data_IF_263626104371
#
_entry.id   IF_263626104371
#
_cell.length_a   1.000
_cell.length_b   1.000
_cell.length_c   1.000
_cell.angle_alpha   90.00
_cell.angle_beta   90.00
_cell.angle_gamma   90.00
#
_symmetry.space_group_name_H-M   'P 1'
#
loop_
_entity.id
_entity.type
_entity.pdbx_description
1 polymer ?
#
# COMPACT_ATOMS: atom_id res chain seq x y z
N UNK A 1 -5.71 -6.39 -26.01
CA UNK A 1 -4.62 -5.15 -25.68
C UNK A 1 -4.17 -4.78 -24.06
N UNK A 2 -3.06 -4.69 -24.03
CA UNK A 2 -2.68 -4.77 -22.90
C UNK A 2 -2.74 -3.77 -21.60
N UNK A 3 -3.56 -3.92 -20.85
CA UNK A 3 -3.95 -2.67 -19.57
C UNK A 3 -2.60 -2.28 -19.28
N UNK A 4 -2.64 -1.04 -18.60
CA UNK A 4 -1.63 -0.78 -17.77
C UNK A 4 -1.26 -1.81 -16.01
N UNK A 5 -2.21 -1.66 -15.83
CA UNK A 5 -2.25 -3.17 -14.57
C UNK A 5 -1.64 -4.49 -14.89
N UNK A 6 -1.50 -4.90 -16.12
CA UNK A 6 -1.00 -6.00 -16.53
C UNK A 6 0.20 -5.84 -16.98
N UNK A 7 0.53 -4.86 -17.99
CA UNK A 7 2.20 -4.07 -18.03
C UNK A 7 3.01 -4.14 -16.39
N UNK A 8 2.27 -3.24 -15.45
CA UNK A 8 3.07 -3.48 -14.52
C UNK A 8 3.25 -4.82 -13.65
N UNK A 9 2.03 -5.98 -13.76
CA UNK A 9 2.60 -6.87 -13.22
C UNK A 9 2.96 -8.12 -13.29
N UNK A 10 3.00 -7.73 -15.20
CA UNK A 10 3.71 -8.10 -15.68
C UNK A 10 5.70 -8.33 -15.62
N UNK A 11 6.14 -6.51 -15.17
CA UNK A 11 7.26 -6.31 -15.15
C UNK A 11 7.70 -6.67 -13.60
N UNK A 12 6.56 -6.84 -12.46
CA UNK A 12 6.95 -7.23 -11.02
C UNK A 12 6.84 -8.69 -10.87
N UNK A 13 6.47 -9.32 -12.23
CA UNK A 13 6.88 -10.98 -11.47
C UNK A 13 7.36 -11.48 -12.67
N UNK A 14 7.80 -10.78 -13.50
CA UNK A 14 8.68 -11.08 -14.61
C UNK A 14 8.44 -12.17 -16.03
N UNK A 15 6.79 -12.27 -15.58
CA UNK A 15 6.09 -12.90 -16.40
C UNK A 15 5.78 -12.26 -17.76
N UNK A 16 6.12 -12.34 -19.20
CA UNK A 16 5.87 -11.44 -20.12
C UNK A 16 4.45 -11.39 -21.04
N UNK A 17 3.31 -12.55 -20.99
CA UNK A 17 1.80 -12.34 -20.88
C UNK A 17 1.42 -12.87 -19.85
N UNK A 18 0.21 -11.69 -19.46
CA UNK A 18 -0.45 -12.42 -18.31
C UNK A 18 -1.80 -12.54 -18.99
N UNK A 19 -2.57 -13.36 -18.49
CA UNK A 19 -4.69 -13.25 -18.50
C UNK A 19 -4.96 -12.95 -17.05
N UNK A 20 -6.14 -12.75 -17.00
CA UNK A 20 -7.09 -12.06 -15.77
C UNK A 20 -7.54 -13.79 -15.60
N UNK A 21 -7.13 -13.88 -13.89
CA UNK A 21 -6.77 -15.11 -13.41
C UNK A 21 -6.01 -15.89 -13.29
N UNK A 22 -4.61 -15.74 -14.29
CA UNK A 22 -3.49 -16.13 -13.56
C UNK A 22 -2.86 -15.98 -12.19
N UNK A 23 -2.46 -16.85 -11.48
CA UNK A 23 -1.85 -16.61 -10.11
C UNK A 23 0.06 -16.58 -10.20
N UNK A 24 0.50 -15.60 -9.75
CA UNK A 24 2.43 -14.30 -9.97
C UNK A 24 2.35 -14.29 -8.38
N UNK A 25 3.95 -14.75 -8.74
CA UNK A 25 4.37 -14.34 -7.74
C UNK A 25 5.29 -12.92 -7.63
N UNK A 26 4.69 -11.50 -7.21
CA UNK A 26 5.24 -10.43 -7.84
C UNK A 26 6.54 -10.04 -6.90
N UNK A 27 7.50 -9.48 -7.29
CA UNK A 27 8.85 -8.77 -6.28
C UNK A 27 7.84 -7.35 -5.91
N UNK A 28 7.94 -7.05 -4.50
CA UNK A 28 7.63 -5.69 -4.19
C UNK A 28 8.90 -4.46 -4.13
N UNK A 29 8.63 -3.60 -4.69
CA UNK A 29 9.38 -2.52 -4.56
C UNK A 29 9.42 -1.37 -3.50
N UNK A 30 8.08 -1.55 -2.60
CA UNK A 30 7.97 -0.80 -1.89
C UNK A 30 6.55 -1.50 -0.79
N UNK A 31 6.63 -1.27 0.51
CA UNK A 31 6.06 -1.89 1.12
C UNK A 31 5.46 -0.12 2.84
N UNK A 32 4.23 -0.10 2.69
CA UNK A 32 4.07 0.94 3.04
C UNK A 32 3.36 0.69 4.41
N UNK A 33 3.74 0.53 5.73
CA UNK A 33 2.55 0.30 6.87
C UNK A 33 2.65 1.92 7.89
N UNK A 34 1.31 1.86 8.83
CA UNK A 34 1.31 3.22 9.54
C UNK A 34 1.46 2.46 10.96
N UNK A 35 0.56 3.14 11.81
CA UNK A 35 0.70 2.85 13.33
C UNK A 35 -0.44 2.15 13.70
N UNK A 36 -1.46 1.94 12.78
CA UNK A 36 -2.59 0.98 13.58
C UNK A 36 -2.62 0.25 12.37
N UNK A 37 -2.09 -0.33 12.08
CA UNK A 37 -1.85 -1.88 11.07
C UNK A 37 -0.93 -2.16 11.05
N UNK A 38 0.36 -1.72 11.36
CA UNK A 38 1.54 -2.04 11.17
C UNK A 38 2.33 -2.51 12.47
N UNK A 39 3.38 -2.33 13.10
CA UNK A 39 4.79 -2.98 13.98
C UNK A 39 3.36 -3.86 14.95
N UNK A 40 2.57 -2.88 15.55
CA UNK A 40 1.91 -4.08 16.34
C UNK A 40 1.37 -5.22 16.39
N UNK A 41 0.49 -5.64 14.92
CA UNK A 41 0.25 -6.83 14.31
C UNK A 41 1.22 -7.65 13.20
N UNK A 42 2.01 -6.90 12.43
CA UNK A 42 3.57 -7.63 11.75
C UNK A 42 4.41 -8.02 12.87
N UNK A 43 4.89 -7.20 13.75
CA UNK A 43 5.94 -7.63 14.91
C UNK A 43 5.70 -9.02 15.19
N UNK A 44 4.68 -9.65 15.97
CA UNK A 44 4.64 -10.85 16.63
C UNK A 44 4.79 -12.09 15.27
N UNK A 45 4.13 -11.62 14.01
CA UNK A 45 4.01 -13.02 12.85
C UNK A 45 5.59 -13.29 12.92
N UNK A 46 6.37 -11.81 12.20
CA UNK A 46 8.25 -11.89 11.87
C UNK A 46 8.83 -12.44 12.91
N UNK A 47 8.70 -12.33 14.47
CA UNK A 47 9.33 -13.05 15.61
C UNK A 47 8.84 -14.47 15.52
N UNK A 48 7.55 -14.91 14.97
CA UNK A 48 7.09 -16.41 15.18
C UNK A 48 8.08 -17.05 13.73
N UNK A 49 7.88 -16.37 12.46
CA UNK A 49 8.82 -16.64 11.70
C UNK A 49 10.41 -16.63 11.63
N UNK A 50 10.57 -16.05 13.18
CA UNK A 50 12.36 -15.58 13.33
C UNK A 50 13.26 -14.79 12.18
N UNK A 51 12.50 -13.71 11.78
CA UNK A 51 12.41 -13.22 10.58
C UNK A 51 12.39 -11.45 10.95
N UNK A 52 13.72 -10.94 9.99
CA UNK A 52 13.51 -9.01 10.13
C UNK A 52 13.29 -8.96 8.74
N UNK A 53 12.98 -7.98 8.74
CA UNK A 53 12.33 -7.04 7.10
C UNK A 53 13.64 -7.49 6.16
N UNK A 54 12.89 -7.67 4.68
CA UNK A 54 13.70 -8.74 3.70
C UNK A 54 14.78 -7.04 3.88
N UNK A 55 14.23 -5.96 3.72
CA UNK A 55 14.88 -4.29 3.04
C UNK A 55 14.75 -3.80 3.65
N UNK A 56 15.14 -2.79 4.52
CA UNK A 56 14.89 -1.67 5.40
C UNK A 56 14.75 -0.51 4.05
N UNK A 57 15.41 -0.05 3.35
CA UNK A 57 15.12 0.65 2.54
C UNK A 57 14.09 1.12 1.63
N UNK A 58 13.03 -0.28 1.51
CA UNK A 58 11.71 -0.51 1.03
C UNK A 58 11.06 -0.63 1.00
N UNK A 59 10.88 -0.26 2.66
CA UNK A 59 9.57 -0.14 3.44
C UNK A 59 9.83 1.79 4.08
N UNK A 60 8.65 1.97 4.07
CA UNK A 60 7.86 3.06 4.36
C UNK A 60 6.70 3.48 6.16
N UNK A 61 7.47 3.18 6.69
CA UNK A 61 6.44 3.62 7.79
C UNK A 61 6.13 4.61 8.69
N UNK A 62 4.49 5.10 8.65
CA UNK A 62 3.98 6.91 8.93
C UNK A 62 3.50 6.38 10.18
N UNK A 63 3.85 7.37 11.03
CA UNK A 63 2.86 8.13 12.20
C UNK A 63 1.89 8.62 12.25
N UNK A 64 0.01 8.32 11.60
CA UNK A 64 -1.03 9.00 11.05
C UNK A 64 -1.84 9.08 11.76
N UNK A 65 -2.30 7.53 12.21
CA UNK A 65 -3.54 7.09 12.69
C UNK A 65 -4.07 7.52 14.43
N UNK A 66 -2.93 7.83 14.86
CA UNK A 66 -2.94 8.04 15.95
C UNK A 66 -2.21 9.43 16.44
N UNK A 67 -2.67 10.45 15.77
CA UNK A 67 -1.75 11.55 16.08
C UNK A 67 -3.24 12.33 15.74
N UNK A 68 -3.03 13.48 17.27
CA UNK A 68 -2.09 13.18 18.38
C UNK A 68 -2.28 11.88 19.50
N UNK A 69 -1.62 10.94 19.69
CA UNK A 69 -1.94 10.27 21.08
C UNK A 69 -2.76 10.76 22.60
N UNK A 70 -3.73 10.39 22.46
CA UNK A 70 -4.51 11.16 23.42
C UNK A 70 -4.77 10.12 24.56
N UNK A 71 -4.65 8.83 24.30
CA UNK A 71 -4.82 7.96 25.32
C UNK A 71 -3.47 6.87 25.66
N UNK A 72 -3.87 6.41 26.61
CA UNK A 72 -2.27 5.74 26.86
C UNK A 72 -2.03 4.34 26.14
N UNK A 73 -3.11 4.03 25.49
CA UNK A 73 -3.12 2.84 24.54
C UNK A 73 -2.48 3.53 23.29
N UNK A 74 -2.84 4.97 22.93
CA UNK A 74 -2.27 5.13 21.67
C UNK A 74 -0.99 5.60 21.70
N UNK A 75 -0.89 5.83 22.57
CA UNK A 75 0.93 6.09 23.34
C UNK A 75 1.57 5.16 23.00
N UNK A 76 1.38 3.81 23.89
CA UNK A 76 2.04 2.80 23.47
C UNK A 76 1.93 2.10 21.79
N UNK A 77 0.94 2.21 21.29
CA UNK A 77 1.11 1.99 20.51
C UNK A 77 2.18 3.06 19.36
N UNK A 78 2.23 3.45 19.46
CA UNK A 78 3.62 4.80 18.96
C UNK A 78 4.77 4.30 18.95
N UNK A 79 5.06 4.51 20.40
CA UNK A 79 6.49 3.80 21.51
C UNK A 79 6.74 2.46 20.99
N UNK A 80 5.57 1.34 20.88
CA UNK A 80 6.47 0.52 20.00
C UNK A 80 6.65 0.57 18.62
N UNK A 81 5.85 1.15 17.37
CA UNK A 81 6.21 2.12 16.70
C UNK A 81 7.56 2.55 16.08
N UNK A 82 7.61 3.21 17.22
CA UNK A 82 9.32 4.38 16.81
C UNK A 82 10.11 2.80 17.46
N UNK A 83 9.94 2.06 18.41
CA UNK A 83 11.01 0.98 18.52
C UNK A 83 11.44 0.17 17.79
N UNK A 84 9.78 -0.11 17.28
CA UNK A 84 10.32 -1.53 16.18
C UNK A 84 11.10 -0.72 14.63
N UNK A 85 10.95 0.08 14.83
CA UNK A 85 11.82 0.76 13.24
C UNK A 85 12.73 0.69 14.05
N UNK A 86 13.16 2.00 14.75
CA UNK A 86 14.75 1.42 15.44
C UNK A 86 15.13 -0.35 15.19
N UNK A 87 14.43 -0.85 15.61
CA UNK A 87 15.37 -2.80 15.94
C UNK A 87 15.26 -2.96 14.16
N UNK A 88 14.55 -2.60 13.77
CA UNK A 88 14.62 -3.20 12.17
C UNK A 88 15.28 -1.77 11.33
N UNK A 89 16.14 -0.94 12.09
CA UNK A 89 16.91 0.33 11.59
C UNK A 89 16.28 0.75 10.55
N UNK A 90 15.34 1.02 10.09
CA UNK A 90 14.08 1.47 9.21
C UNK A 90 14.31 2.81 8.97
N UNK A 91 14.94 3.75 7.69
CA UNK A 91 15.49 5.27 7.98
C UNK A 91 13.82 6.02 7.10
N UNK A 92 13.39 5.18 6.61
CA UNK A 92 12.25 5.98 5.96
C UNK A 92 10.86 5.79 7.14
N UNK A 93 11.09 6.50 7.84
CA UNK A 93 10.36 6.49 9.13
C UNK A 93 9.56 8.37 9.04
N UNK A 94 8.42 8.54 9.02
CA UNK A 94 7.86 9.29 9.16
C UNK A 94 6.86 9.58 10.77
N UNK A 95 7.37 10.45 11.34
CA UNK A 95 6.90 10.29 12.68
C UNK A 95 5.97 11.63 12.82
N UNK A 96 4.72 11.41 12.88
CA UNK A 96 3.44 12.84 12.70
C UNK A 96 3.86 13.96 11.30
N UNK A 97 4.19 13.70 10.79
CA UNK A 97 4.55 14.43 9.56
C UNK A 97 3.59 14.32 8.56
N UNK A 98 2.14 13.74 8.56
CA UNK A 98 1.20 13.71 7.85
C UNK A 98 0.29 12.81 7.30
N UNK A 99 -0.56 12.30 6.54
CA UNK A 99 -1.12 10.88 6.10
C UNK A 99 -0.33 10.72 5.48
N UNK A 100 -0.36 9.36 5.58
CA UNK A 100 1.08 8.30 4.78
C UNK A 100 0.95 8.38 3.35
N UNK A 101 -0.74 8.21 3.00
CA UNK A 101 -0.90 8.45 1.26
C UNK A 101 -0.82 9.95 0.51
N UNK A 102 -0.41 10.49 1.27
CA UNK A 102 0.00 11.90 1.17
C UNK A 102 1.87 12.29 1.32
N UNK A 103 2.25 11.59 2.59
CA UNK A 103 3.91 11.86 2.70
C UNK A 103 4.28 11.02 1.34
N UNK A 104 3.86 9.84 1.28
CA UNK A 104 4.36 8.71 0.37
C UNK A 104 4.68 9.59 -1.30
N UNK A 105 3.79 9.91 -1.72
CA UNK A 105 4.21 10.91 -3.09
C UNK A 105 5.04 12.05 -2.54
N UNK A 106 4.59 12.44 -1.42
CA UNK A 106 5.68 14.20 -1.34
C UNK A 106 6.81 13.57 -1.07
N UNK A 107 7.60 12.95 -0.84
CA UNK A 107 8.90 12.28 -0.55
C UNK A 107 9.51 11.54 -1.34
N UNK A 108 8.71 11.49 -2.77
CA UNK A 108 8.63 10.58 -3.59
C UNK A 108 9.05 9.20 -3.29
N UNK A 109 8.56 8.65 -2.46
CA UNK A 109 8.42 7.25 -2.74
C UNK A 109 7.41 6.56 -3.77
N UNK A 110 6.12 7.53 -4.25
CA UNK A 110 5.64 6.95 -5.42
C UNK A 110 6.34 7.65 -6.40
N UNK A 111 6.76 6.34 -7.96
CA UNK A 111 7.28 7.00 -9.03
C UNK A 111 6.27 6.00 -9.93
N UNK A 112 6.10 6.36 -11.24
CA UNK A 112 5.57 5.58 -12.40
C UNK A 112 6.22 4.58 -12.73
N UNK A 113 5.35 3.19 -12.43
CA UNK A 113 6.00 1.38 -13.06
C UNK A 113 5.94 1.70 -11.52
N UNK A 114 6.35 1.77 -10.29
CA UNK A 114 6.68 1.01 -9.16
C UNK A 114 5.69 -0.48 -8.76
N UNK A 115 5.74 -1.28 -8.16
CA UNK A 115 5.08 -2.02 -7.63
C UNK A 115 5.15 -1.84 -6.15
N UNK A 116 3.72 -1.98 -5.55
CA UNK A 116 3.66 -1.11 -3.94
C UNK A 116 2.50 -1.96 -3.30
N UNK A 117 2.77 -2.17 -2.23
CA UNK A 117 1.49 -2.73 -0.89
C UNK A 117 1.88 -1.64 0.02
N UNK A 118 0.28 -1.52 0.53
CA UNK A 118 0.04 -0.71 1.67
C UNK A 118 -0.57 -1.59 2.61
N UNK A 119 -0.20 -0.57 3.98
CA UNK A 119 -1.38 -1.65 5.06
C UNK A 119 -2.77 -1.18 5.46
N UNK A 120 -3.75 -0.58 4.06
CA UNK A 120 -4.90 0.02 4.47
C UNK A 120 -5.69 -0.02 3.15
N UNK A 121 -6.85 0.55 3.33
CA UNK A 121 -7.84 0.48 2.08
C UNK A 121 -7.80 1.62 1.08
N UNK A 122 -6.87 2.60 1.40
CA UNK A 122 -6.52 3.83 0.41
C UNK A 122 -5.68 3.73 -0.14
N UNK A 123 -4.66 2.66 0.15
CA UNK A 123 -3.38 2.57 -0.93
C UNK A 123 -3.30 2.25 -2.18
N UNK A 124 -4.50 1.84 -2.86
CA UNK A 124 -4.91 2.50 -4.24
C UNK A 124 -5.03 4.15 -4.73
N UNK A 125 -4.55 4.46 -4.30
CA UNK A 125 -4.24 6.17 -4.41
C UNK A 125 -2.91 5.91 -4.88
N UNK A 126 -1.90 5.33 -4.45
CA UNK A 126 -0.59 5.33 -5.47
C UNK A 126 -0.56 5.44 -6.78
N UNK A 127 -2.07 4.42 -7.30
CA UNK A 127 -2.30 4.41 -8.86
C UNK A 127 -2.30 5.98 -9.66
N UNK A 128 -2.88 6.66 -8.52
CA UNK A 128 -2.63 8.38 -9.04
C UNK A 128 -1.00 8.94 -9.74
N UNK A 129 -0.45 8.16 -9.14
CA UNK A 129 0.79 8.50 -9.38
C UNK A 129 1.38 7.42 -10.38
N UNK A 130 0.89 6.75 -10.80
CA UNK A 130 1.11 5.99 -12.07
C UNK A 130 1.81 4.47 -11.32
N UNK A 131 1.92 4.33 -9.91
CA UNK A 131 2.29 2.90 -9.33
C UNK A 131 1.06 1.81 -9.58
N UNK A 132 1.41 0.65 -9.07
CA UNK A 132 0.49 -0.45 -8.98
C UNK A 132 0.38 -0.34 -7.36
N UNK A 133 -0.07 0.01 -6.49
CA UNK A 133 -0.28 0.02 -5.22
C UNK A 133 -1.67 -0.44 -4.75
N UNK A 134 -1.77 -1.28 -4.17
CA UNK A 134 -2.77 -1.74 -2.99
C UNK A 134 -2.97 -2.30 -1.51
N UNK A 135 -4.11 -2.21 -1.28
CA UNK A 135 -4.20 -2.77 0.58
C UNK A 135 -3.75 -4.01 0.91
N UNK A 136 -3.05 -4.63 1.91
CA UNK A 136 -2.89 -6.31 1.94
C UNK A 136 -3.24 -6.00 3.66
N UNK A 137 -3.89 -7.20 4.33
CA UNK A 137 -3.61 -7.86 5.21
C UNK A 137 -2.94 -7.55 6.07
N UNK A 138 -2.36 -7.69 7.45
CA UNK A 138 -1.52 -7.52 8.18
C UNK A 138 -0.64 -9.22 8.43
N UNK A 139 -1.22 -9.66 7.50
CA UNK A 139 -0.79 -11.57 8.15
C UNK A 139 -0.15 -11.39 6.41
N UNK A 140 -0.51 -11.13 5.32
CA UNK A 140 0.44 -10.71 4.04
C UNK A 140 1.52 -9.69 4.09
N UNK A 141 1.39 -8.69 4.79
CA UNK A 141 2.03 -7.70 4.90
C UNK A 141 3.10 -8.31 5.58
N UNK A 142 2.86 -8.78 6.80
CA UNK A 142 4.21 -9.52 7.43
C UNK A 142 5.20 -11.07 6.54
N UNK A 143 4.31 -11.57 5.37
CA UNK A 143 4.64 -12.26 4.53
C UNK A 143 5.72 -11.44 3.69
N UNK A 144 5.52 -10.40 3.03
CA UNK A 144 6.13 -9.54 2.45
C UNK A 144 7.21 -8.76 3.48
N UNK A 145 6.89 -8.19 4.47
CA UNK A 145 8.22 -7.64 4.77
C UNK A 145 9.33 -8.46 5.51
N UNK A 146 8.74 -10.56 5.24
CA UNK A 146 9.35 -11.55 5.46
C UNK A 146 10.36 -11.57 4.55
N UNK A 147 10.07 -11.04 3.18
CA UNK A 147 10.64 -12.05 2.16
C UNK A 147 10.61 -11.34 0.35
N UNK A 148 10.06 -10.20 0.97
CA UNK A 148 10.28 -8.80 -0.38
C UNK A 148 8.80 -9.45 -1.49
N UNK A 149 8.15 -10.59 -1.44
CA UNK A 149 7.28 -11.01 -2.58
C UNK A 149 5.65 -11.10 -2.07
N UNK A 150 5.38 -11.24 -3.10
CA UNK A 150 3.61 -11.64 -2.58
C UNK A 150 3.04 -12.42 -3.78
N UNK A 151 2.19 -13.32 -3.89
CA UNK A 151 1.18 -13.84 -4.52
C UNK A 151 0.46 -13.20 -5.19
N UNK A 152 -0.32 -12.81 -6.06
CA UNK A 152 -1.61 -12.16 -6.34
C UNK A 152 -2.50 -13.36 -7.63
N UNK A 153 -3.23 -12.85 -8.17
CA UNK A 153 -4.27 -13.22 -8.93
C UNK A 153 -4.14 -12.26 -9.22
N UNK A 154 -3.99 -11.95 -11.16
CA UNK A 154 -4.49 -11.46 -12.20
C UNK A 154 -5.60 -10.31 -12.43
N UNK A 155 -5.91 -9.38 -12.24
CA UNK A 155 -7.58 -8.52 -12.01
C UNK A 155 -7.84 -8.48 -13.48
N UNK A 156 -9.03 -9.02 -13.70
CA UNK A 156 -9.50 -8.08 -14.66
C UNK A 156 -9.41 -6.47 -15.04
N UNK A 157 -9.49 -6.03 -16.03
CA UNK A 157 -9.63 -4.36 -15.82
C UNK A 157 -11.06 -3.68 -16.45
N UNK A 158 -11.49 -2.84 -15.75
CA UNK A 158 -12.45 -2.23 -15.98
C UNK A 158 -12.15 -0.64 -15.93
N UNK A 159 -12.32 -0.15 -17.68
CA UNK A 159 -12.17 0.81 -17.68
C UNK A 159 -13.15 2.24 -17.33
N UNK A 160 -13.11 2.79 -17.11
CA UNK A 160 -13.92 3.78 -16.33
C UNK A 160 -14.01 5.42 -17.10
N UNK A 161 -14.60 5.66 -18.39
CA UNK A 161 -14.84 7.24 -18.96
C UNK A 161 -15.45 7.80 -18.18
N UNK A 162 -14.88 8.86 -18.30
CA UNK A 162 -15.87 10.36 -17.88
C UNK A 162 -15.69 11.43 -19.11
N UNK A 163 -17.05 11.55 -19.62
CA UNK A 163 -17.29 12.63 -20.89
C UNK A 163 -18.10 13.61 -20.01
N UNK A 164 -17.76 15.22 -20.79
CA UNK A 164 -18.08 16.18 -20.39
C UNK A 164 -17.35 16.91 -19.08
N UNK A 165 -17.96 17.87 -19.19
CA UNK A 165 -17.11 18.61 -17.69
C UNK A 165 -18.06 18.40 -16.40
N UNK A 166 -17.68 18.40 -15.39
CA UNK A 166 -17.78 18.33 -13.94
C UNK A 166 -19.20 19.39 -13.73
N UNK A 167 -20.11 19.21 -13.14
CA UNK A 167 -21.22 20.28 -12.97
C UNK A 167 -20.43 21.32 -11.56
N UNK A 168 -20.54 22.58 -11.42
CA UNK A 168 -20.13 23.17 -10.53
C UNK A 168 -20.73 22.97 -8.97
N UNK A 169 -19.66 22.28 -8.44
CA UNK A 169 -20.12 21.55 -6.78
C UNK A 169 -19.84 20.45 -7.07
N UNK A 170 -19.36 19.71 -7.98
CA UNK A 170 -19.09 18.10 -8.12
C UNK A 170 -17.34 18.21 -8.10
N UNK A 171 -17.12 17.04 -7.64
CA UNK A 171 -16.16 17.16 -7.00
C UNK A 171 -15.33 15.65 -7.42
N UNK A 172 -13.68 15.42 -7.73
CA UNK A 172 -13.15 14.32 -8.10
C UNK A 172 -13.48 13.13 -7.07
N UNK A 173 -14.14 13.42 -5.55
CA UNK A 173 -14.72 12.15 -4.44
C UNK A 173 -15.85 11.74 -4.95
N UNK A 174 -16.95 12.75 -5.74
CA UNK A 174 -18.17 12.36 -6.00
C UNK A 174 -18.11 11.07 -7.55
N UNK A 175 -17.10 11.69 -8.23
CA UNK A 175 -17.19 11.26 -8.70
C UNK A 175 -16.34 9.41 -8.68
N UNK A 176 -15.24 9.52 -7.69
CA UNK A 176 -15.18 8.13 -6.98
C UNK A 176 -16.29 7.31 -6.60
N UNK A 177 -16.99 7.92 -5.76
CA UNK A 177 -18.11 7.78 -5.05
C UNK A 177 -19.11 7.25 -5.91
N UNK A 178 -19.59 7.33 -7.09
CA UNK A 178 -20.17 7.15 -8.09
C UNK A 178 -20.40 5.82 -8.72
N UNK A 179 -19.18 5.20 -9.12
CA UNK A 179 -18.42 4.38 -9.88
C UNK A 179 -18.74 3.21 -8.49
N UNK A 180 -18.01 3.25 -7.17
CA UNK A 180 -18.17 2.23 -6.36
C UNK A 180 -20.09 1.80 -5.91
N UNK A 181 -20.92 2.69 -6.22
CA UNK A 181 -22.22 2.23 -6.41
C UNK A 181 -22.50 1.01 -7.12
N UNK A 182 -22.01 2.13 -8.71
CA UNK A 182 -22.23 0.89 -9.35
C UNK A 182 -21.54 -0.45 -9.30
N UNK A 183 -20.56 -0.80 -8.84
CA UNK A 183 -19.93 -2.06 -8.77
C UNK A 183 -20.85 -2.74 -7.67
N UNK A 184 -21.11 -1.98 -6.48
CA UNK A 184 -21.83 -2.43 -5.60
C UNK A 184 -23.22 -3.52 -6.13
N UNK A 185 -23.61 -3.64 -7.05
CA UNK A 185 -24.42 -4.49 -7.96
C UNK A 185 -24.34 -5.19 -8.52
N UNK A 186 -22.88 -5.48 -8.92
CA UNK A 186 -22.87 -6.75 -9.96
C UNK A 186 -21.96 -7.78 -8.90
#
# INVERSE_FOLDING_TARGET
MITLAKKLLSEASGQPKLKAGDIVICDVDLAMIHDSGGPRRVKPILERLNRKVWDKNKIVVVTDHYVPADSDETRAIQALTKKWVKEQSIENFYDEQGICHIVLPERGHLTPGIFCVGGDSHSPTGGAFGAYMFGIGATEMAGVLATGSIWIQTPETILMSWENQLSELVTAKDMTVSYTHLRAHE
#
